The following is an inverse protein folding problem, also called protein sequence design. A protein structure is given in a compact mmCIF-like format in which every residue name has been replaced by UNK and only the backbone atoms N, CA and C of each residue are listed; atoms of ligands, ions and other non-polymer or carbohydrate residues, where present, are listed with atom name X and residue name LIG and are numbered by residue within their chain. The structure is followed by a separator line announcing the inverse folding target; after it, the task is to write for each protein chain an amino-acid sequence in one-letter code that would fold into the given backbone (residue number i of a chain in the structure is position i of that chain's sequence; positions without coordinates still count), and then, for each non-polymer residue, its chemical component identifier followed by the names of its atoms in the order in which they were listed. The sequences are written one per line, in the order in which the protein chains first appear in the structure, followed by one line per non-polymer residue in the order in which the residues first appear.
data_IF_100001119670
#
_entry.id   IF_100001119670
#
_cell.length_a   1.000
_cell.length_b   1.000
_cell.length_c   1.000
_cell.angle_alpha   90.00
_cell.angle_beta   90.00
_cell.angle_gamma   90.00
#
_symmetry.space_group_name_H-M   'P 1'
#
loop_
_entity.id
_entity.type
_entity.pdbx_description
1 polymer ?
#
# COMPACT_ATOMS: atom_id res chain seq x y z
N UNK A 1 3.09 9.05 32.21
CA UNK A 1 2.42 7.77 31.15
C UNK A 1 0.94 8.42 30.80
N UNK A 2 0.21 8.37 31.58
CA UNK A 2 -0.93 8.91 31.02
C UNK A 2 -0.96 10.33 30.03
N UNK A 3 -0.22 11.17 30.67
CA UNK A 3 -0.03 12.41 29.42
C UNK A 3 0.84 12.19 28.46
N UNK A 4 1.72 11.52 28.04
CA UNK A 4 2.39 10.92 26.94
C UNK A 4 1.33 10.22 26.01
N UNK A 5 0.69 9.28 26.56
CA UNK A 5 -0.33 8.45 26.06
C UNK A 5 -1.42 9.76 25.23
N UNK A 6 -1.59 10.46 26.22
CA UNK A 6 -2.69 11.45 25.35
C UNK A 6 -2.91 12.44 24.24
N UNK A 7 -1.02 12.91 24.87
CA UNK A 7 -0.88 13.58 23.51
C UNK A 7 -0.14 13.14 22.18
N UNK A 8 0.23 11.91 22.26
CA UNK A 8 0.42 10.87 20.95
C UNK A 8 -1.08 10.37 20.61
N UNK A 9 -2.19 9.96 20.97
CA UNK A 9 -3.59 9.87 21.04
C UNK A 9 -4.00 11.25 20.11
N UNK A 10 -4.32 12.37 20.89
CA UNK A 10 -4.48 13.95 20.19
C UNK A 10 -4.17 14.04 18.90
N UNK A 11 -2.11 14.03 18.91
CA UNK A 11 -1.55 14.23 17.72
C UNK A 11 -2.46 13.31 16.17
N UNK A 12 -2.61 12.18 16.79
CA UNK A 12 -2.81 11.14 15.80
C UNK A 12 -4.64 11.30 15.29
N UNK A 13 -5.21 11.80 16.32
CA UNK A 13 -7.05 12.14 15.74
C UNK A 13 -6.81 13.30 15.07
N UNK A 14 -5.81 14.69 15.52
CA UNK A 14 -5.51 15.51 14.42
C UNK A 14 -5.05 15.67 12.82
N UNK A 15 -4.18 14.07 12.81
CA UNK A 15 -3.76 14.53 11.30
C UNK A 15 -4.66 12.83 10.93
N UNK A 16 -4.85 12.19 11.41
CA UNK A 16 -5.58 10.81 10.35
C UNK A 16 -7.77 11.81 10.62
N UNK A 17 -7.97 12.34 11.51
CA UNK A 17 -9.72 12.55 11.61
C UNK A 17 -10.14 14.51 11.36
N UNK A 18 -9.01 15.41 11.45
CA UNK A 18 -9.18 16.58 11.52
C UNK A 18 -8.75 16.93 10.13
N UNK A 19 -7.74 17.03 9.64
CA UNK A 19 -7.17 17.46 8.53
C UNK A 19 -6.86 16.47 7.40
N UNK A 20 -7.78 15.11 7.70
CA UNK A 20 -8.05 14.58 6.11
C UNK A 20 -9.45 15.01 5.24
N UNK A 21 -8.80 14.34 3.81
CA UNK A 21 -10.11 14.77 2.95
C UNK A 21 -11.14 13.97 3.06
N UNK A 22 -12.24 14.99 3.55
CA UNK A 22 -13.53 13.69 3.80
C UNK A 22 -13.57 13.30 2.48
N UNK A 23 -13.65 13.64 1.47
CA UNK A 23 -13.71 13.11 -0.19
C UNK A 23 -13.70 11.17 -0.33
N UNK A 24 -11.91 11.05 0.54
CA UNK A 24 -10.78 9.81 0.54
C UNK A 24 -11.09 9.45 1.47
N UNK A 25 -11.78 9.55 2.48
CA UNK A 25 -12.04 9.36 4.24
C UNK A 25 -12.73 7.48 3.84
N UNK A 26 -13.78 7.46 2.67
CA UNK A 26 -14.05 5.96 2.57
C UNK A 26 -13.19 4.81 1.98
N UNK A 27 -12.16 5.54 1.40
CA UNK A 27 -11.18 4.48 0.29
C UNK A 27 -10.69 3.26 0.81
N UNK A 28 -10.62 2.36 1.23
CA UNK A 28 -10.00 1.13 1.43
C UNK A 28 -8.39 1.37 1.24
N UNK A 29 -8.25 1.12 3.25
CA UNK A 29 -6.64 1.17 3.65
C UNK A 29 -6.25 2.76 3.77
N UNK A 30 -7.62 3.77 3.55
CA UNK A 30 -7.26 5.52 3.88
C UNK A 30 -6.79 5.73 5.06
N UNK A 31 -8.19 4.91 5.90
CA UNK A 31 -8.80 5.31 7.14
C UNK A 31 -8.45 5.42 8.15
N UNK A 32 -6.81 4.84 7.92
CA UNK A 32 -6.11 4.70 9.25
C UNK A 32 -4.83 4.28 8.36
N UNK A 33 -3.48 4.83 8.93
CA UNK A 33 -2.16 3.96 8.64
C UNK A 33 -1.74 2.73 8.83
N UNK A 34 -2.53 2.46 9.67
CA UNK A 34 -1.96 1.23 10.84
C UNK A 34 -2.39 -0.32 9.69
N UNK A 35 -3.22 -0.27 8.53
CA UNK A 35 -3.00 -1.43 8.00
C UNK A 35 -2.70 -1.13 6.84
N UNK A 36 -1.81 -0.28 6.43
CA UNK A 36 -0.69 0.15 5.00
C UNK A 36 0.82 0.04 6.23
N UNK A 37 0.74 -0.06 7.03
CA UNK A 37 1.93 -0.23 8.07
C UNK A 37 2.31 -1.71 8.15
N UNK A 38 1.09 -2.38 8.64
CA UNK A 38 0.84 -3.88 8.52
C UNK A 38 1.43 -4.67 7.43
N UNK A 39 0.76 -4.18 6.34
CA UNK A 39 1.03 -4.74 5.11
C UNK A 39 2.05 -4.63 4.78
N UNK A 40 3.07 -3.31 4.57
CA UNK A 40 4.31 -2.92 4.66
C UNK A 40 5.80 -4.21 4.88
N UNK A 41 5.17 -4.14 6.45
CA UNK A 41 6.19 -5.08 7.59
C UNK A 41 5.86 -6.51 7.05
N UNK A 42 4.14 -7.12 6.96
CA UNK A 42 4.38 -8.34 6.69
C UNK A 42 4.93 -8.54 4.98
N UNK A 43 5.11 -8.14 4.33
CA UNK A 43 5.58 -7.96 3.15
C UNK A 43 6.88 -7.99 3.09
N UNK A 44 7.62 -7.22 3.80
CA UNK A 44 9.02 -7.17 4.04
C UNK A 44 9.28 -8.23 5.01
N UNK A 45 8.75 -8.46 5.40
CA UNK A 45 9.14 -9.39 6.35
C UNK A 45 9.32 -11.34 4.80
N UNK A 46 8.01 -11.39 4.50
CA UNK A 46 7.92 -12.19 3.56
C UNK A 46 8.91 -12.41 2.78
N UNK A 47 9.36 -11.38 1.84
CA UNK A 47 10.37 -11.19 0.87
C UNK A 47 12.00 -11.27 1.04
N UNK A 48 12.08 -11.04 2.54
CA UNK A 48 13.50 -11.22 3.33
C UNK A 48 13.52 -12.51 3.64
N UNK A 49 12.98 -13.37 4.58
CA UNK A 49 13.10 -14.03 5.31
C UNK A 49 12.68 -15.59 5.15
N UNK A 50 10.09 -15.12 4.97
CA UNK A 50 9.85 -16.32 4.86
C UNK A 50 10.08 -16.99 3.28
N UNK A 51 10.06 -16.36 2.28
CA UNK A 51 9.68 -16.62 0.88
C UNK A 51 11.32 -17.39 0.15
N UNK A 52 12.28 -16.90 0.68
CA UNK A 52 13.46 -17.20 0.34
C UNK A 52 13.72 -18.82 1.31
N UNK A 53 13.30 -18.97 2.65
CA UNK A 53 13.37 -19.80 3.09
C UNK A 53 12.31 -21.06 3.10
N UNK A 54 11.12 -20.37 2.04
CA UNK A 54 10.21 -21.71 1.45
C UNK A 54 10.85 -22.33 0.02
N UNK A 55 11.74 -21.30 -0.33
CA UNK A 55 12.35 -21.60 -1.63
C UNK A 55 13.45 -22.30 -2.03
N UNK A 56 13.91 -22.39 -0.40
CA UNK A 56 15.16 -23.04 -0.56
C UNK A 56 15.30 -24.11 -0.94
N UNK A 57 14.49 -25.15 -0.74
CA UNK A 57 14.56 -26.60 -1.40
C UNK A 57 14.11 -26.79 -2.45
N UNK A 58 13.41 -25.50 -2.92
CA UNK A 58 12.37 -25.72 -4.55
C UNK A 58 12.99 -25.17 -5.76
N UNK A 59 12.80 -25.36 -7.52
CA UNK A 59 13.32 -25.21 -8.33
C UNK A 59 12.54 -23.67 -8.31
N UNK A 60 13.21 -22.73 -9.02
CA UNK A 60 12.16 -21.71 -9.27
C UNK A 60 11.16 -21.43 -10.31
N UNK A 61 10.10 -20.88 -9.59
CA UNK A 61 8.49 -21.06 -10.87
C UNK A 61 8.94 -20.59 -12.36
N UNK A 62 8.61 -21.24 -13.62
CA UNK A 62 8.36 -20.45 -14.63
C UNK A 62 7.32 -19.16 -14.62
N UNK A 63 7.05 -18.12 -14.10
CA UNK A 63 6.41 -16.97 -14.12
C UNK A 63 6.18 -16.53 -15.37
N UNK A 64 7.64 -16.87 -16.52
CA UNK A 64 6.98 -15.50 -17.77
C UNK A 64 5.89 -15.05 -18.43
N UNK A 65 4.99 -15.91 -18.53
CA UNK A 65 3.90 -15.74 -19.29
C UNK A 65 2.48 -14.59 -18.04
N UNK A 66 3.19 -14.79 -16.94
CA UNK A 66 2.09 -14.17 -15.98
C UNK A 66 2.58 -13.05 -15.52
N UNK A 67 3.96 -13.10 -15.56
CA UNK A 67 4.93 -11.30 -16.03
C UNK A 67 4.27 -10.67 -17.01
N UNK A 68 4.21 -11.51 -17.82
CA UNK A 68 3.89 -10.56 -19.25
C UNK A 68 2.38 -10.05 -19.22
N UNK A 69 1.56 -11.10 -18.43
CA UNK A 69 0.31 -10.91 -18.43
C UNK A 69 -0.39 -9.05 -17.23
N UNK A 70 0.29 -9.51 -16.37
CA UNK A 70 0.69 -8.09 -15.30
C UNK A 70 1.55 -7.23 -15.94
N UNK A 71 2.45 -6.99 -16.63
CA UNK A 71 3.21 -5.56 -17.16
C UNK A 71 1.83 -5.07 -17.84
N UNK A 72 1.47 -5.67 -19.16
CA UNK A 72 0.55 -5.33 -20.05
C UNK A 72 -1.16 -4.47 -19.22
N UNK A 73 -1.19 -5.37 -18.10
CA UNK A 73 -2.62 -5.08 -17.52
C UNK A 73 -1.89 -3.21 -17.22
N UNK A 74 -0.60 -3.58 -16.51
CA UNK A 74 -0.11 -2.15 -15.49
C UNK A 74 0.37 -1.14 -16.82
N UNK A 75 0.52 -1.07 -17.91
CA UNK A 75 0.65 -0.23 -19.32
C UNK A 75 -0.40 0.31 -19.29
N UNK A 76 -1.65 -0.35 -19.32
CA UNK A 76 -3.26 0.00 -19.39
C UNK A 76 -3.29 0.73 -18.12
N UNK A 77 -3.15 0.61 -17.09
CA UNK A 77 -3.51 1.30 -15.73
C UNK A 77 -3.00 2.64 -15.83
N UNK A 78 -1.64 2.91 -16.12
CA UNK A 78 -0.74 3.64 -16.19
C UNK A 78 -1.29 4.71 -17.42
N UNK A 79 -1.30 3.86 -18.45
CA UNK A 79 -2.34 5.27 -19.32
C UNK A 79 -3.73 5.50 -18.77
N UNK A 80 -4.64 5.03 -18.30
CA UNK A 80 -5.61 5.80 -17.78
C UNK A 80 -5.32 6.44 -17.28
N UNK A 81 -4.73 6.37 -15.83
CA UNK A 81 -4.70 7.50 -14.99
C UNK A 81 -3.45 8.54 -14.98
N UNK A 82 -2.51 8.49 -16.32
CA UNK A 82 -2.05 9.33 -16.82
C UNK A 82 -3.29 10.23 -17.91
N UNK A 83 -4.35 9.82 -18.48
CA UNK A 83 -5.01 10.93 -19.30
C UNK A 83 -6.46 11.37 -17.96
N UNK A 84 -6.77 10.61 -16.80
CA UNK A 84 -7.22 10.92 -15.79
C UNK A 84 -6.99 12.43 -15.73
N UNK A 85 -5.36 12.29 -14.94
CA UNK A 85 -4.50 13.07 -14.32
C UNK A 85 -4.50 14.28 -15.41
N UNK A 86 -3.85 13.96 -16.80
CA UNK A 86 -3.90 15.44 -17.60
C UNK A 86 -5.33 15.75 -17.90
N UNK A 87 -6.33 15.36 -17.96
CA UNK A 87 -7.76 16.04 -18.09
C UNK A 87 -8.03 16.68 -17.05
N UNK A 88 -8.43 16.31 -15.51
CA UNK A 88 -8.68 17.14 -14.52
C UNK A 88 -7.44 18.11 -14.02
N UNK A 89 -6.33 18.19 -14.39
CA UNK A 89 -4.85 18.62 -14.05
C UNK A 89 -4.96 20.21 -15.11
N UNK A 90 -5.65 19.88 -16.35
CA UNK A 90 -5.54 21.18 -17.00
C UNK A 90 -6.77 22.23 -17.79
#
# INVERSE_FOLDING_TARGET
MATIVRTITSYYHYINDEIADPRTNNFPLVSSPLPILLIMYLYHQFVRKWGPSFMANRQPYNLKSLIIVYNIVQIFLSGYLTVEVCTYAF
#
